data_IF_972864280980
#
_entry.id   IF_972864280980
#
_cell.length_a   1.000
_cell.length_b   1.000
_cell.length_c   1.000
_cell.angle_alpha   90.00
_cell.angle_beta   90.00
_cell.angle_gamma   90.00
#
_symmetry.space_group_name_H-M   'P 1'
#
loop_
_entity.id
_entity.type
_entity.pdbx_description
1 polymer ?
#
# COMPACT_ATOMS: atom_id res chain seq x y z
N UNK A 1 10.64 -68.23 13.66
CA UNK A 1 10.43 -67.15 14.44
C UNK A 1 11.52 -66.21 13.43
N UNK A 2 11.00 -65.27 13.32
CA UNK A 2 11.95 -64.18 12.78
C UNK A 2 11.53 -62.60 13.50
N UNK A 3 12.10 -62.28 14.62
CA UNK A 3 11.49 -61.17 15.47
C UNK A 3 12.47 -59.92 14.21
N UNK A 4 11.26 -58.93 13.65
CA UNK A 4 11.60 -57.63 12.96
C UNK A 4 11.51 -56.56 14.04
N UNK A 5 12.65 -55.96 14.97
CA UNK A 5 12.59 -54.63 15.23
C UNK A 5 12.77 -53.56 14.58
N UNK A 6 11.41 -53.17 14.45
CA UNK A 6 11.29 -51.24 14.14
C UNK A 6 11.78 -50.77 14.52
N UNK A 7 13.09 -50.07 14.16
CA UNK A 7 13.93 -49.06 14.59
C UNK A 7 13.34 -47.78 14.31
N UNK A 8 12.45 -47.61 15.46
CA UNK A 8 11.64 -45.36 15.25
C UNK A 8 13.01 -44.45 15.09
N UNK A 9 13.41 -44.13 13.90
CA UNK A 9 14.03 -43.04 13.71
C UNK A 9 13.20 -41.66 14.48
N UNK A 10 13.88 -41.26 15.63
CA UNK A 10 13.28 -39.84 15.78
C UNK A 10 14.25 -38.88 15.06
N UNK A 11 13.56 -38.08 14.31
CA UNK A 11 14.04 -37.43 13.57
C UNK A 11 14.15 -35.74 14.56
N UNK A 12 15.44 -35.78 15.26
CA UNK A 12 15.09 -34.76 16.54
C UNK A 12 15.20 -33.28 15.22
N UNK A 13 14.21 -32.62 15.21
CA UNK A 13 14.54 -30.97 13.96
C UNK A 13 14.97 -30.08 14.74
N UNK A 14 16.59 -30.24 15.27
CA UNK A 14 17.42 -29.36 15.66
C UNK A 14 17.15 -27.86 14.97
N UNK A 15 16.19 -27.11 15.94
CA UNK A 15 16.42 -25.42 15.76
C UNK A 15 17.67 -25.24 16.29
N UNK A 16 18.40 -25.16 15.30
CA UNK A 16 19.40 -24.10 15.24
C UNK A 16 18.94 -23.04 15.91
N UNK A 17 18.70 -22.60 17.26
CA UNK A 17 18.57 -21.69 17.81
C UNK A 17 20.53 -21.04 17.51
N UNK A 18 19.97 -19.68 16.56
CA UNK A 18 21.80 -19.47 16.24
C UNK A 18 22.02 -18.77 17.75
N UNK A 19 22.21 -18.63 18.60
CA UNK A 19 23.30 -18.55 19.61
C UNK A 19 23.30 -16.85 19.52
N UNK A 20 22.78 -15.93 19.77
CA UNK A 20 23.38 -14.95 19.88
C UNK A 20 23.90 -14.33 21.28
N UNK A 21 25.60 -14.07 20.85
CA UNK A 21 26.47 -13.84 21.99
C UNK A 21 25.31 -12.93 22.87
N UNK A 22 25.42 -13.10 24.23
CA UNK A 22 24.99 -12.33 25.69
C UNK A 22 26.14 -11.27 25.63
N UNK A 23 25.73 -10.12 24.90
CA UNK A 23 26.45 -8.88 25.13
C UNK A 23 25.22 -8.08 24.69
N UNK A 24 24.62 -7.30 25.57
CA UNK A 24 23.79 -5.82 25.54
C UNK A 24 22.75 -6.02 25.01
N UNK A 25 21.92 -6.90 25.16
CA UNK A 25 20.09 -7.22 25.71
C UNK A 25 19.21 -6.89 26.81
N UNK A 26 20.39 -6.32 27.64
CA UNK A 26 19.69 -5.88 29.09
C UNK A 26 18.53 -4.56 28.90
N UNK A 27 18.60 -3.89 27.75
CA UNK A 27 17.82 -2.92 27.98
C UNK A 27 16.73 -2.99 27.41
N UNK A 28 16.77 -3.50 26.28
CA UNK A 28 15.16 -3.67 25.47
C UNK A 28 14.53 -4.23 26.60
N UNK A 29 13.01 -3.75 26.49
CA UNK A 29 11.64 -4.25 26.56
C UNK A 29 11.30 -5.40 26.21
N UNK A 30 10.37 -6.24 26.59
CA UNK A 30 9.96 -7.77 26.07
C UNK A 30 9.43 -7.69 24.87
N UNK A 31 8.20 -6.20 24.83
CA UNK A 31 7.83 -5.76 23.46
C UNK A 31 8.81 -5.38 22.42
N UNK A 32 9.78 -4.56 22.67
CA UNK A 32 10.90 -3.89 22.11
C UNK A 32 11.40 -5.07 21.29
N UNK A 33 11.68 -6.14 22.49
CA UNK A 33 12.88 -7.46 21.86
C UNK A 33 11.76 -8.30 20.65
N UNK A 34 10.28 -7.72 20.49
CA UNK A 34 9.39 -8.70 19.99
C UNK A 34 9.63 -8.10 18.35
N UNK A 35 10.53 -6.59 18.55
CA UNK A 35 10.10 -5.66 17.31
C UNK A 35 11.70 -6.04 16.24
N UNK A 36 12.55 -6.59 17.06
CA UNK A 36 13.71 -6.97 16.60
C UNK A 36 13.49 -7.72 15.47
N UNK A 37 14.67 -7.47 14.40
CA UNK A 37 14.18 -8.20 13.05
C UNK A 37 13.84 -7.12 11.80
N UNK A 38 13.87 -8.11 10.74
CA UNK A 38 13.50 -7.23 9.48
C UNK A 38 11.91 -7.60 9.08
N UNK A 39 11.07 -6.70 8.73
CA UNK A 39 9.88 -7.16 8.12
C UNK A 39 9.79 -5.87 6.87
N UNK A 40 9.03 -7.05 5.93
CA UNK A 40 9.09 -5.88 4.71
C UNK A 40 7.71 -5.64 4.05
N UNK A 41 7.12 -4.35 4.13
CA UNK A 41 5.89 -4.34 4.00
C UNK A 41 5.09 -5.08 3.12
N UNK A 42 4.26 -5.67 3.28
CA UNK A 42 3.09 -5.77 2.66
C UNK A 42 1.71 -5.74 2.27
N UNK A 43 0.95 -4.97 3.35
CA UNK A 43 0.10 -3.92 2.67
C UNK A 43 0.12 -2.61 3.06
N UNK A 44 -0.62 -1.47 2.44
CA UNK A 44 -0.28 -0.32 2.79
C UNK A 44 -1.87 0.43 2.67
N UNK A 45 -2.26 1.10 3.80
CA UNK A 45 -3.70 1.60 3.50
C UNK A 45 -3.83 2.97 4.25
N UNK A 46 -4.36 3.83 3.28
CA UNK A 46 -4.80 5.59 3.57
C UNK A 46 -5.98 5.50 3.60
N UNK A 47 -6.49 5.82 4.63
CA UNK A 47 -7.71 5.64 5.35
C UNK A 47 -7.86 3.91 5.32
N UNK A 48 -9.53 3.90 4.56
CA UNK A 48 -9.92 2.12 4.26
C UNK A 48 -9.28 1.66 3.15
N UNK A 49 -8.86 2.42 2.19
CA UNK A 49 -8.35 1.73 0.77
C UNK A 49 -7.11 1.46 1.10
N UNK A 50 -6.81 0.21 0.31
CA UNK A 50 -5.60 -0.04 0.24
C UNK A 50 -4.71 0.47 -0.66
N UNK A 51 -3.44 0.75 -0.76
CA UNK A 51 -2.32 1.44 -1.83
C UNK A 51 -1.50 0.54 -2.25
N UNK A 52 -1.22 0.49 -3.49
CA UNK A 52 -0.30 -0.09 -3.80
C UNK A 52 1.30 0.38 -3.48
N UNK A 53 2.00 -0.67 -2.62
CA UNK A 53 3.44 -0.76 -2.42
C UNK A 53 4.26 -0.46 -4.05
N UNK A 54 5.20 0.93 -3.69
CA UNK A 54 5.95 1.00 -4.74
C UNK A 54 7.45 0.29 -3.85
N UNK A 55 7.95 -0.39 -4.88
CA UNK A 55 8.97 -1.19 -4.67
C UNK A 55 9.35 -1.95 -3.68
N UNK A 56 10.39 -2.38 -3.09
CA UNK A 56 10.13 -3.22 -2.01
C UNK A 56 10.93 -2.02 -0.80
N UNK A 57 9.92 -2.58 0.01
CA UNK A 57 9.60 -1.80 1.31
C UNK A 57 10.39 -2.66 2.26
N UNK A 58 11.48 -2.25 3.54
CA UNK A 58 11.57 -3.08 4.57
C UNK A 58 12.13 -2.45 5.59
N UNK A 59 11.83 -2.75 6.97
CA UNK A 59 11.91 -2.24 8.59
C UNK A 59 12.29 -2.61 8.79
N UNK A 60 13.73 -2.51 9.26
CA UNK A 60 14.54 -3.20 10.29
C UNK A 60 14.64 -2.76 11.60
N UNK A 61 14.69 -3.49 12.26
CA UNK A 61 14.50 -3.10 14.27
C UNK A 61 15.71 -3.87 14.81
N UNK A 62 17.05 -3.03 15.16
CA UNK A 62 18.52 -4.08 16.08
C UNK A 62 18.28 -4.08 17.70
N UNK A 63 19.05 -4.60 17.93
CA UNK A 63 18.76 -4.60 19.46
C UNK A 63 19.39 -3.83 19.82
N UNK A 64 20.68 -2.38 19.59
CA UNK A 64 21.32 -1.27 19.89
C UNK A 64 19.84 0.22 19.82
N UNK A 65 18.58 -0.80 19.42
CA UNK A 65 17.21 0.49 19.85
C UNK A 65 17.53 1.09 17.86
N UNK A 66 18.19 0.81 17.22
CA UNK A 66 18.73 1.03 16.01
C UNK A 66 16.98 0.90 14.94
N UNK A 67 16.43 1.96 14.38
CA UNK A 67 15.45 1.32 13.22
C UNK A 67 16.00 1.95 11.70
N UNK A 68 16.22 1.15 11.08
CA UNK A 68 16.61 1.44 9.64
C UNK A 68 15.69 1.06 8.18
N UNK A 69 14.75 1.93 7.72
CA UNK A 69 14.28 1.11 6.67
C UNK A 69 14.86 1.63 5.21
N UNK A 70 14.70 0.69 4.39
CA UNK A 70 15.11 0.56 3.02
C UNK A 70 14.26 0.27 2.01
N UNK A 71 14.51 0.81 0.57
CA UNK A 71 13.66 0.89 -0.16
C UNK A 71 14.67 0.75 -1.65
N UNK A 72 14.12 -0.47 -1.87
CA UNK A 72 14.75 -1.45 -3.08
C UNK A 72 16.13 -2.11 -2.80
N UNK A 73 16.40 -2.24 -1.41
CA UNK A 73 17.45 -2.48 -0.94
C UNK A 73 18.51 -1.35 -0.35
N UNK A 74 17.90 0.00 -0.95
CA UNK A 74 18.81 0.57 -0.38
C UNK A 74 18.96 1.50 0.83
N UNK A 75 19.32 1.84 2.04
CA UNK A 75 19.36 2.64 3.26
C UNK A 75 18.32 4.11 2.67
N UNK A 76 17.59 4.32 3.31
CA UNK A 76 16.83 5.74 3.42
C UNK A 76 17.11 6.54 4.37
N UNK A 77 16.80 5.91 5.93
CA UNK A 77 17.43 6.49 6.59
C UNK A 77 17.21 5.96 7.71
N UNK A 78 17.80 6.12 9.04
CA UNK A 78 17.98 5.53 10.32
C UNK A 78 17.65 6.09 11.10
N UNK A 79 17.10 5.94 12.67
CA UNK A 79 16.12 6.26 13.48
C UNK A 79 16.14 5.50 15.00
N UNK A 80 16.71 6.11 16.36
CA UNK A 80 15.60 4.98 17.09
C UNK A 80 14.73 5.18 17.46
N UNK A 81 14.51 3.77 18.04
CA UNK A 81 12.99 3.50 18.26
C UNK A 81 12.67 2.91 19.76
N UNK A 82 11.69 3.15 20.31
CA UNK A 82 11.00 3.11 21.76
C UNK A 82 9.85 2.14 22.06
N UNK A 83 9.10 1.42 22.35
CA UNK A 83 7.92 0.51 22.78
C UNK A 83 7.44 1.23 24.15
N UNK A 84 6.12 2.19 23.89
CA UNK A 84 5.48 2.49 24.99
C UNK A 84 4.27 2.12 25.01
N UNK A 85 3.38 1.68 25.95
CA UNK A 85 2.06 0.85 26.34
C UNK A 85 1.16 2.61 26.16
N UNK A 86 -0.21 2.00 25.74
CA UNK A 86 -1.21 3.27 25.60
C UNK A 86 -1.56 3.71 26.98
N UNK A 87 -2.26 4.27 26.91
CA UNK A 87 -3.41 5.02 28.59
C UNK A 87 -3.57 3.94 28.76
N UNK A 88 -4.46 2.82 28.27
CA UNK A 88 -5.30 2.21 28.46
C UNK A 88 -4.68 0.74 28.56
N UNK A 89 -3.57 0.42 27.97
CA UNK A 89 -2.43 -1.12 28.37
C UNK A 89 -3.36 -1.63 27.27
N UNK A 90 -3.76 -1.30 26.35
CA UNK A 90 -4.54 -2.03 25.09
C UNK A 90 -3.57 -2.00 24.15
N UNK A 91 -2.34 -1.74 24.15
CA UNK A 91 -1.29 -1.43 22.38
C UNK A 91 -0.19 -0.67 23.27
N UNK A 92 0.69 -0.67 22.15
CA UNK A 92 2.02 0.28 22.33
C UNK A 92 2.02 1.63 21.35
N UNK A 93 2.75 2.17 21.79
CA UNK A 93 3.04 3.27 20.74
C UNK A 93 4.67 3.30 20.25
N UNK A 94 4.92 3.35 18.64
CA UNK A 94 6.85 3.10 18.57
C UNK A 94 6.94 4.62 18.57
N UNK A 95 7.60 5.14 19.39
CA UNK A 95 8.00 6.59 19.46
C UNK A 95 9.59 6.44 19.02
N UNK A 96 9.86 7.56 18.62
CA UNK A 96 11.47 7.87 17.81
C UNK A 96 12.27 8.89 19.03
N UNK A 97 12.00 8.95 20.34
CA UNK A 97 12.66 9.67 21.43
C UNK A 97 12.31 9.03 22.71
N UNK A 98 13.13 8.53 23.73
CA UNK A 98 12.89 8.18 24.98
C UNK A 98 11.90 8.99 25.71
N UNK A 99 11.66 10.22 25.75
CA UNK A 99 10.98 11.60 26.16
C UNK A 99 9.89 11.57 26.04
N UNK A 100 9.50 11.17 24.46
CA UNK A 100 8.20 11.14 23.96
C UNK A 100 7.03 10.69 24.32
N UNK A 101 6.07 11.64 24.77
CA UNK A 101 4.85 11.67 25.69
C UNK A 101 3.25 11.54 24.17
N UNK A 102 3.07 10.66 23.42
CA UNK A 102 2.14 10.66 22.53
C UNK A 102 0.50 10.48 23.34
N UNK A 103 0.93 10.23 24.00
CA UNK A 103 -0.35 10.81 25.03
C UNK A 103 -1.53 11.96 24.74
N UNK A 104 -0.64 13.23 24.65
CA UNK A 104 -1.06 14.78 24.56
C UNK A 104 -1.23 14.54 22.69
N UNK A 105 -0.33 13.89 21.77
CA UNK A 105 0.03 14.06 20.56
C UNK A 105 -1.40 13.87 19.59
N UNK A 106 -1.41 15.11 18.36
CA UNK A 106 -2.50 14.68 17.58
C UNK A 106 -2.37 14.02 16.90
N UNK A 107 -0.77 13.17 16.89
CA UNK A 107 -0.11 12.26 16.41
C UNK A 107 0.17 11.04 16.61
N UNK A 108 -0.30 9.71 16.61
CA UNK A 108 0.15 8.65 17.09
C UNK A 108 0.96 7.59 16.24
N UNK A 109 1.80 6.87 16.70
CA UNK A 109 2.24 5.53 15.61
C UNK A 109 1.92 4.58 16.60
N UNK A 110 1.02 3.66 16.74
CA UNK A 110 0.76 2.87 17.31
C UNK A 110 1.09 1.16 16.51
N UNK A 111 1.51 -0.16 17.61
CA UNK A 111 1.79 -0.94 17.01
C UNK A 111 1.21 -1.80 17.39
N UNK A 112 1.11 -2.97 16.82
CA UNK A 112 0.63 -4.87 16.95
C UNK A 112 1.27 -5.50 16.28
N UNK A 113 1.78 -6.84 17.20
CA UNK A 113 2.55 -8.02 16.58
C UNK A 113 1.66 -8.98 16.62
N UNK A 114 1.31 -9.41 15.53
CA UNK A 114 0.37 -10.81 15.72
C UNK A 114 0.88 -11.95 14.97
N UNK A 115 1.93 -12.77 15.71
CA UNK A 115 2.85 -13.97 15.30
C UNK A 115 3.94 -13.49 14.50
N UNK A 116 3.96 -13.46 12.88
CA UNK A 116 4.70 -13.26 11.63
C UNK A 116 4.54 -11.82 11.18
N UNK A 117 3.23 -11.47 11.54
CA UNK A 117 2.73 -9.96 11.33
C UNK A 117 2.86 -8.87 12.47
N UNK A 118 3.35 -7.48 12.19
CA UNK A 118 3.85 -6.50 12.83
C UNK A 118 3.07 -5.36 11.63
N UNK A 119 1.51 -4.97 12.30
CA UNK A 119 0.89 -3.77 12.11
C UNK A 119 1.22 -2.10 12.78
N UNK A 120 1.30 -1.32 11.83
CA UNK A 120 1.64 0.24 12.73
C UNK A 120 0.81 1.06 11.88
N UNK A 121 -0.07 1.42 13.02
CA UNK A 121 -1.10 2.52 12.54
C UNK A 121 -0.31 3.95 13.00
N UNK A 122 -0.32 4.95 11.51
CA UNK A 122 -0.18 6.22 12.12
C UNK A 122 -1.08 7.18 11.76
N UNK A 123 -1.61 7.85 12.93
CA UNK A 123 -2.96 8.72 13.28
C UNK A 123 -2.73 10.40 13.32
N UNK A 124 -2.76 11.17 12.27
CA UNK A 124 -2.60 12.51 12.50
C UNK A 124 -4.36 13.30 12.82
N UNK A 125 -4.17 14.30 13.05
CA UNK A 125 -5.55 14.89 13.26
C UNK A 125 -7.01 14.54 11.87
N UNK A 126 -6.35 14.28 10.77
CA UNK A 126 -7.06 13.97 9.56
C UNK A 126 -7.09 12.59 8.59
N UNK A 127 -5.66 12.09 8.99
CA UNK A 127 -5.57 11.39 8.48
C UNK A 127 -5.16 9.56 9.53
N UNK A 128 -5.44 8.48 8.73
CA UNK A 128 -5.15 7.49 9.72
C UNK A 128 -4.59 6.32 8.32
N UNK A 129 -3.48 6.48 8.35
CA UNK A 129 -2.55 5.53 7.89
C UNK A 129 -2.46 3.93 8.16
N UNK A 130 -2.04 3.05 7.65
CA UNK A 130 -2.06 1.38 8.69
C UNK A 130 -0.95 0.75 7.56
N UNK A 131 0.17 0.35 7.71
CA UNK A 131 0.98 -0.44 6.95
C UNK A 131 0.91 -1.61 7.92
N UNK A 132 1.14 -2.68 6.80
CA UNK A 132 1.19 -3.91 7.22
C UNK A 132 2.80 -4.84 6.98
N UNK A 133 2.97 -5.33 8.26
CA UNK A 133 4.30 -5.73 7.27
C UNK A 133 4.50 -7.42 8.17
N UNK A 134 5.54 -8.07 6.99
CA UNK A 134 5.79 -9.64 7.83
C UNK A 134 6.95 -9.39 7.61
N UNK A 135 7.26 -10.77 8.52
CA UNK A 135 8.46 -10.67 9.08
C UNK A 135 9.66 -11.81 8.41
N UNK A 136 10.84 -11.53 8.09
CA UNK A 136 11.88 -11.85 7.14
C UNK A 136 12.88 -12.23 7.28
N UNK A 137 13.67 -13.40 7.10
CA UNK A 137 14.35 -13.58 7.84
C UNK A 137 15.88 -12.58 7.93
N UNK A 138 15.91 -11.69 6.48
CA UNK A 138 17.17 -11.14 6.45
C UNK A 138 16.59 -9.96 5.03
N UNK A 139 17.32 -8.82 5.40
CA UNK A 139 16.79 -7.85 4.16
C UNK A 139 17.06 -8.68 2.55
N UNK A 140 18.02 -9.89 2.70
CA UNK A 140 18.02 -9.98 1.15
C UNK A 140 16.99 -11.11 1.05
N UNK A 141 15.85 -11.46 1.84
CA UNK A 141 15.27 -12.50 1.63
C UNK A 141 13.82 -11.50 1.47
N UNK A 142 13.92 -10.61 1.39
CA UNK A 142 12.42 -9.45 0.44
C UNK A 142 11.86 -9.79 -0.54
N UNK A 143 10.80 -10.54 -0.43
CA UNK A 143 10.37 -10.74 -1.71
C UNK A 143 9.87 -9.47 -2.88
N UNK A 144 10.14 -9.54 -4.23
CA UNK A 144 9.62 -8.48 -4.88
C UNK A 144 8.31 -8.37 -5.73
N UNK A 145 8.03 -9.68 -5.26
CA UNK A 145 6.54 -9.78 -6.18
C UNK A 145 5.42 -9.37 -5.00
N UNK A 146 5.90 -9.04 -3.63
CA UNK A 146 5.17 -8.67 -2.79
C UNK A 146 4.49 -7.01 -2.67
N UNK A 147 3.68 -6.73 -2.94
CA UNK A 147 3.01 -5.63 -3.19
C UNK A 147 3.36 -4.86 -4.34
N UNK A 148 4.01 -5.34 -5.23
CA UNK A 148 3.87 -5.50 -6.87
C UNK A 148 2.70 -4.36 -7.11
N UNK A 149 2.85 -3.80 -8.12
CA UNK A 149 1.66 -3.18 -8.89
C UNK A 149 1.25 -4.26 -10.15
N UNK A 150 0.72 -4.57 -9.68
CA UNK A 150 -0.45 -6.10 -10.19
C UNK A 150 -1.80 -5.29 -10.68
N UNK A 151 -1.58 -5.53 -12.40
CA UNK A 151 -3.38 -5.13 -12.84
C UNK A 151 -4.09 -6.27 -13.56
N UNK A 152 -5.15 -5.92 -13.17
CA UNK A 152 -6.85 -6.47 -13.88
C UNK A 152 -6.21 -6.78 -15.40
N UNK A 153 -6.60 -8.30 -16.01
CA UNK A 153 -6.12 -7.74 -17.68
C UNK A 153 -7.67 -7.42 -18.35
N UNK A 154 -8.85 -7.29 -17.88
CA UNK A 154 -10.11 -7.49 -18.69
C UNK A 154 -10.93 -7.18 -17.49
N UNK A 155 -10.98 -5.32 -17.33
CA UNK A 155 -11.73 -5.10 -15.72
C UNK A 155 -12.76 -4.74 -16.91
N UNK A 156 -13.92 -5.00 -15.45
CA UNK A 156 -15.48 -4.83 -16.24
C UNK A 156 -16.82 -3.86 -15.52
N UNK A 157 -15.88 -3.49 -13.80
CA UNK A 157 -16.39 -2.38 -13.00
C UNK A 157 -15.78 -1.36 -12.99
N UNK A 158 -16.10 -0.40 -12.53
CA UNK A 158 -15.90 1.08 -12.34
C UNK A 158 -15.22 1.29 -10.77
N UNK A 159 -15.81 0.12 -9.59
CA UNK A 159 -15.65 0.34 -8.87
C UNK A 159 -14.11 -0.53 -8.30
N UNK A 160 -13.66 0.38 -7.68
CA UNK A 160 -11.78 -0.04 -7.52
C UNK A 160 -11.12 0.83 -7.44
N UNK A 161 -9.81 0.30 -7.14
CA UNK A 161 -8.62 1.34 -7.55
C UNK A 161 -7.72 1.10 -8.80
N UNK A 162 -7.53 2.58 -9.34
CA UNK A 162 -7.15 3.00 -10.50
C UNK A 162 -6.07 3.52 -10.85
N UNK A 163 -4.76 3.14 -11.85
CA UNK A 163 -3.86 3.97 -11.75
C UNK A 163 -3.87 4.68 -13.00
N UNK A 164 -3.71 5.73 -13.32
CA UNK A 164 -3.89 6.91 -14.38
C UNK A 164 -1.98 6.39 -15.08
N UNK A 165 -2.42 5.73 -16.08
CA UNK A 165 -1.60 5.23 -16.99
C UNK A 165 -1.13 6.25 -18.06
N UNK A 166 -2.04 7.02 -18.62
CA UNK A 166 -2.00 7.91 -20.02
C UNK A 166 -2.81 8.84 -19.55
N UNK A 167 -2.33 10.43 -20.55
CA UNK A 167 -3.55 11.01 -20.67
C UNK A 167 -3.06 11.66 -22.07
N UNK A 168 -4.09 11.86 -22.76
CA UNK A 168 -3.99 12.49 -24.18
C UNK A 168 -4.59 13.99 -24.00
N UNK A 169 -4.02 14.80 -24.29
CA UNK A 169 -4.31 16.07 -24.38
C UNK A 169 -4.54 17.07 -25.97
N UNK A 170 -5.35 16.23 -26.81
CA UNK A 170 -4.94 16.61 -27.86
C UNK A 170 -4.02 17.42 -28.72
N UNK A 171 -4.09 19.08 -28.13
CA UNK A 171 -2.85 19.36 -29.06
C UNK A 171 -1.63 19.50 -28.05
N UNK A 172 -2.08 18.76 -26.47
CA UNK A 172 -0.21 18.79 -25.53
C UNK A 172 0.02 17.26 -25.63
N UNK A 173 -0.49 16.13 -26.37
CA UNK A 173 0.42 15.40 -26.64
C UNK A 173 0.13 14.63 -25.69
N UNK A 174 0.67 13.56 -25.60
CA UNK A 174 0.65 12.10 -25.01
C UNK A 174 1.48 12.32 -23.45
N UNK A 175 1.11 11.94 -22.47
CA UNK A 175 1.75 11.95 -20.78
C UNK A 175 1.42 10.66 -20.42
N UNK A 176 2.77 10.07 -19.93
CA UNK A 176 2.63 8.42 -19.31
C UNK A 176 2.86 8.98 -17.82
N UNK A 177 2.01 8.25 -16.97
CA UNK A 177 2.53 8.48 -15.86
C UNK A 177 3.01 7.13 -15.15
N UNK A 178 4.13 7.01 -14.26
CA UNK A 178 4.64 6.10 -13.23
C UNK A 178 3.66 5.52 -12.52
N UNK A 179 3.50 4.11 -12.01
CA UNK A 179 3.00 3.30 -10.78
C UNK A 179 3.00 4.29 -9.84
N UNK A 180 1.70 4.83 -9.28
CA UNK A 180 1.65 5.56 -8.24
C UNK A 180 1.84 7.37 -8.01
N UNK A 181 2.18 7.85 -9.02
CA UNK A 181 1.67 9.00 -9.72
C UNK A 181 0.34 9.27 -9.27
N UNK A 182 -0.25 8.82 -10.17
CA UNK A 182 -2.48 8.99 -9.68
C UNK A 182 -2.48 7.93 -9.63
N UNK A 183 -3.45 7.74 -8.31
CA UNK A 183 -4.65 6.54 -8.70
C UNK A 183 -5.36 7.43 -7.73
N UNK A 184 -6.49 6.45 -8.37
CA UNK A 184 -8.26 6.87 -8.63
C UNK A 184 -8.76 5.84 -7.78
N UNK A 185 -9.13 6.18 -6.50
CA UNK A 185 -10.62 4.76 -6.04
C UNK A 185 -12.21 5.28 -6.36
N UNK A 186 -12.72 4.10 -6.99
CA UNK A 186 -14.51 4.87 -7.12
C UNK A 186 -14.89 4.05 -5.96
N UNK A 187 -15.40 4.18 -5.40
CA UNK A 187 -16.20 3.67 -4.15
C UNK A 187 -17.76 3.27 -4.82
N UNK A 188 -18.27 2.20 -4.08
CA UNK A 188 -19.82 1.76 -4.56
C UNK A 188 -20.44 2.98 -4.03
N UNK A 189 -20.65 3.88 -2.86
CA UNK A 189 -21.25 4.38 -2.46
C UNK A 189 -20.72 5.81 -3.41
N UNK A 190 -20.71 5.55 -4.39
CA UNK A 190 -20.45 6.26 -5.63
C UNK A 190 -19.79 8.18 -4.87
N UNK A 191 -18.53 7.83 -3.98
CA UNK A 191 -17.67 8.75 -3.92
C UNK A 191 -16.15 7.91 -4.52
N UNK A 192 -15.61 9.10 -4.92
CA UNK A 192 -13.94 9.08 -5.56
C UNK A 192 -12.69 9.82 -4.68
N UNK A 193 -11.98 8.90 -4.40
CA UNK A 193 -10.84 9.24 -3.77
C UNK A 193 -9.93 9.98 -4.63
N UNK A 194 -8.93 10.75 -5.07
CA UNK A 194 -7.99 10.90 -5.85
C UNK A 194 -6.55 11.34 -4.85
N UNK A 195 -5.61 10.56 -5.11
CA UNK A 195 -4.17 10.72 -4.57
C UNK A 195 -3.25 11.40 -6.02
N UNK A 196 -2.71 12.52 -5.80
CA UNK A 196 -2.13 12.83 -7.13
C UNK A 196 -0.92 13.19 -6.92
N UNK A 197 0.38 12.48 -7.07
CA UNK A 197 1.16 12.89 -6.62
C UNK A 197 2.49 13.34 -7.64
N UNK A 198 2.11 13.63 -8.66
CA UNK A 198 2.75 14.03 -10.18
C UNK A 198 3.09 15.54 -9.94
N UNK A 199 4.40 15.58 -9.77
CA UNK A 199 4.53 17.34 -9.84
C UNK A 199 4.59 18.33 -10.94
N UNK A 200 3.96 17.48 -12.25
CA UNK A 200 3.60 18.11 -13.47
C UNK A 200 2.97 19.91 -12.99
N UNK A 201 3.75 20.74 -12.95
CA UNK A 201 3.89 22.32 -12.75
C UNK A 201 2.82 22.86 -14.22
N UNK A 202 2.70 22.37 -15.29
CA UNK A 202 2.44 23.03 -16.33
C UNK A 202 1.19 22.58 -16.83
N UNK A 203 0.67 21.83 -16.54
CA UNK A 203 -0.88 21.03 -16.78
C UNK A 203 -1.43 19.82 -15.66
N UNK A 204 -2.77 20.28 -14.98
CA UNK A 204 -3.15 19.45 -14.17
C UNK A 204 -3.65 17.72 -14.65
N UNK A 205 -2.98 16.93 -14.43
CA UNK A 205 -2.55 15.82 -15.42
C UNK A 205 -3.96 15.17 -15.30
N UNK A 206 -4.90 15.10 -14.06
CA UNK A 206 -6.40 14.75 -14.14
C UNK A 206 -6.54 15.94 -13.05
N UNK A 207 -7.50 15.33 -11.88
CA UNK A 207 -7.94 15.98 -10.56
C UNK A 207 -6.66 16.05 -9.48
N UNK A 208 -6.89 17.04 -8.65
CA UNK A 208 -6.40 17.15 -7.30
C UNK A 208 -6.54 16.29 -6.59
N UNK A 209 -5.53 16.01 -5.48
CA UNK A 209 -6.07 15.27 -4.56
C UNK A 209 -7.15 15.61 -3.61
N UNK A 210 -7.90 14.75 -3.55
CA UNK A 210 -8.86 15.04 -2.43
C UNK A 210 -10.10 14.29 -3.05
N UNK A 211 -11.38 13.83 -2.13
CA UNK A 211 -12.61 13.27 -2.40
C UNK A 211 -13.85 14.24 -3.25
N UNK A 212 -14.27 13.40 -4.17
CA UNK A 212 -15.32 13.59 -4.95
C UNK A 212 -16.42 12.93 -4.84
N UNK A 213 -17.41 13.41 -5.65
CA UNK A 213 -18.76 12.22 -6.05
C UNK A 213 -18.81 11.98 -7.87
N UNK A 214 -19.55 11.13 -7.87
CA UNK A 214 -20.02 10.73 -9.29
C UNK A 214 -21.12 10.35 -9.46
N UNK A 215 -21.72 10.49 -9.98
CA UNK A 215 -23.20 9.65 -10.92
C UNK A 215 -23.50 9.48 -12.01
N UNK A 216 -23.67 8.20 -11.88
CA UNK A 216 -24.07 7.74 -13.24
C UNK A 216 -25.27 8.17 -14.13
N UNK A 217 -25.41 8.66 -15.32
CA UNK A 217 -26.29 9.59 -15.93
C UNK A 217 -26.94 8.51 -16.66
N UNK A 218 -26.29 7.79 -17.53
CA UNK A 218 -26.59 6.63 -18.57
C UNK A 218 -25.59 5.95 -19.04
N UNK A 219 -26.31 4.55 -19.77
CA UNK A 219 -25.49 3.31 -20.15
C UNK A 219 -26.06 3.32 -21.10
N UNK A 220 -25.13 3.14 -22.45
CA UNK A 220 -25.60 2.74 -24.01
C UNK A 220 -24.65 1.67 -24.67
N UNK A 221 -25.14 0.78 -25.51
CA UNK A 221 -24.33 0.33 -26.29
C UNK A 221 -24.05 0.55 -27.64
N UNK A 222 -23.13 0.36 -27.81
CA UNK A 222 -23.05 0.57 -28.90
C UNK A 222 -23.32 -0.25 -30.26
N UNK A 223 -24.09 -0.01 -31.05
CA UNK A 223 -24.62 -1.22 -32.22
C UNK A 223 -23.67 -2.18 -32.99
N UNK A 224 -22.95 -1.37 -33.33
CA UNK A 224 -22.01 -2.21 -34.30
C UNK A 224 -20.74 -2.80 -34.12
N UNK A 225 -20.36 -2.79 -32.39
CA UNK A 225 -18.69 -3.58 -31.67
C UNK A 225 -19.39 -3.78 -30.64
N UNK A 226 -20.48 -3.65 -30.04
CA UNK A 226 -21.23 -4.09 -28.89
C UNK A 226 -20.65 -3.31 -27.64
N UNK A 227 -19.85 -2.40 -27.76
CA UNK A 227 -19.05 -1.62 -26.78
C UNK A 227 -19.88 -1.06 -26.00
N UNK A 228 -19.98 -0.89 -24.55
CA UNK A 228 -20.57 -0.29 -23.70
C UNK A 228 -20.33 0.80 -23.35
N UNK A 229 -20.64 2.25 -23.32
CA UNK A 229 -20.34 3.29 -22.98
C UNK A 229 -21.24 4.07 -21.71
N UNK A 230 -20.55 4.52 -20.74
CA UNK A 230 -21.08 4.71 -19.58
C UNK A 230 -20.71 5.93 -19.19
N UNK A 231 -22.34 7.25 -19.42
CA UNK A 231 -21.81 8.56 -19.36
C UNK A 231 -22.18 8.82 -17.53
N UNK A 232 -20.97 9.97 -16.97
CA UNK A 232 -21.04 9.97 -15.33
C UNK A 232 -20.95 11.33 -15.66
N UNK A 233 -21.54 12.01 -14.38
CA UNK A 233 -21.12 13.53 -13.74
C UNK A 233 -19.96 13.14 -12.53
N UNK A 234 -18.43 13.57 -12.90
CA UNK A 234 -17.43 13.52 -11.99
C UNK A 234 -17.35 14.84 -11.27
N UNK A 235 -17.86 14.91 -10.54
CA UNK A 235 -17.73 16.29 -9.91
C UNK A 235 -17.99 17.78 -10.44
N UNK A 236 -19.75 17.70 -11.25
CA UNK A 236 -19.84 18.58 -11.84
C UNK A 236 -19.52 18.75 -13.54
N UNK A 237 -18.85 18.03 -13.72
CA UNK A 237 -18.24 17.62 -15.08
C UNK A 237 -18.68 16.40 -15.88
N UNK A 238 -19.06 16.27 -16.79
CA UNK A 238 -19.52 15.14 -17.97
C UNK A 238 -18.56 14.40 -18.46
N UNK A 239 -18.57 13.28 -18.26
CA UNK A 239 -17.34 12.23 -19.32
C UNK A 239 -18.11 10.86 -19.15
N UNK A 240 -17.34 10.31 -20.61
CA UNK A 240 -18.20 8.60 -20.78
C UNK A 240 -16.91 7.97 -20.04
N UNK A 241 -16.92 6.89 -19.83
CA UNK A 241 -16.08 5.85 -20.10
C UNK A 241 -16.29 4.73 -20.56
N UNK A 242 -15.58 3.99 -20.86
CA UNK A 242 -15.87 2.60 -20.98
C UNK A 242 -14.31 1.45 -20.80
N UNK A 243 -14.48 0.13 -21.29
CA UNK A 243 -13.50 -1.08 -21.13
C UNK A 243 -12.95 -1.07 -22.62
N UNK A 244 -11.49 -1.04 -22.58
CA UNK A 244 -10.95 -1.77 -23.82
C UNK A 244 -9.65 -1.91 -23.82
N UNK A 245 -9.33 -3.36 -24.12
CA UNK A 245 -7.43 -3.86 -23.99
C UNK A 245 -6.60 -3.21 -22.81
N UNK A 246 -7.79 -4.23 -21.59
CA UNK A 246 -7.18 -4.38 -20.16
C UNK A 246 -7.47 -2.82 -19.71
N UNK A 247 -7.76 -1.55 -20.29
CA UNK A 247 -8.18 -0.10 -19.66
C UNK A 247 -9.34 0.35 -19.39
N UNK A 248 -9.38 1.04 -18.48
CA UNK A 248 -10.60 2.01 -18.38
C UNK A 248 -10.04 3.36 -19.15
N UNK A 249 -11.02 3.64 -20.66
CA UNK A 249 -10.92 5.29 -20.79
C UNK A 249 -12.11 5.72 -20.14
N UNK A 250 -11.53 6.99 -19.92
CA UNK A 250 -12.49 8.05 -19.26
C UNK A 250 -12.18 9.43 -20.54
N UNK A 251 -13.04 9.84 -21.15
CA UNK A 251 -13.17 10.67 -21.87
C UNK A 251 -14.18 11.93 -21.61
N UNK A 252 -13.65 13.02 -21.81
CA UNK A 252 -14.08 14.31 -22.02
C UNK A 252 -14.76 15.11 -23.12
N UNK A 253 -14.39 14.37 -23.85
CA UNK A 253 -14.68 14.68 -25.29
C UNK A 253 -13.60 14.95 -26.52
N UNK A 254 -12.99 13.68 -26.23
CA UNK A 254 -11.29 14.08 -26.99
C UNK A 254 -11.77 14.34 -28.63
N UNK A 255 -12.83 13.98 -29.63
CA UNK A 255 -12.81 14.37 -30.21
C UNK A 255 -13.52 15.69 -31.15
N UNK A 256 -13.64 16.53 -29.84
CA UNK A 256 -13.44 17.26 -29.39
C UNK A 256 -12.28 18.67 -28.81
N UNK A 257 -11.50 18.02 -28.67
CA UNK A 257 -10.19 18.32 -28.60
C UNK A 257 -9.99 18.77 -26.61
N UNK A 258 -10.79 17.83 -25.71
CA UNK A 258 -11.01 17.70 -24.45
C UNK A 258 -10.21 16.27 -23.58
N UNK A 259 -9.51 16.17 -22.79
CA UNK A 259 -8.65 15.37 -22.51
C UNK A 259 -9.22 13.70 -22.53
N UNK A 260 -8.65 13.05 -22.55
CA UNK A 260 -8.73 11.68 -22.21
C UNK A 260 -7.90 10.77 -21.85
N UNK A 261 -8.48 10.61 -20.17
CA UNK A 261 -7.56 9.50 -19.49
C UNK A 261 -7.78 8.03 -19.50
N UNK A 262 -6.70 7.45 -19.14
CA UNK A 262 -6.81 5.78 -19.53
C UNK A 262 -5.65 5.65 -18.30
N UNK A 263 -6.99 4.61 -17.56
CA UNK A 263 -6.41 3.55 -16.65
C UNK A 263 -6.12 2.24 -16.55
N UNK A 264 -4.98 1.73 -15.81
CA UNK A 264 -4.99 0.53 -15.05
C UNK A 264 -5.46 0.03 -14.37
N UNK A 265 -6.70 -0.62 -13.87
CA UNK A 265 -7.11 -1.45 -12.99
C UNK A 265 -6.15 -2.24 -11.96
N UNK A 266 -6.11 -1.49 -10.79
CA UNK A 266 -4.95 -1.97 -9.62
C UNK A 266 -5.65 -3.14 -9.31
N UNK A 267 -4.78 -4.99 -9.57
CA UNK A 267 -5.83 -6.00 -8.51
C UNK A 267 -4.14 -6.40 -7.44
N UNK A 268 -5.32 -6.14 -5.98
CA UNK A 268 -4.72 -6.29 -4.54
C UNK A 268 -4.23 -8.17 -4.45
N UNK A 269 -4.05 -8.69 -4.35
CA UNK A 269 -3.76 -10.15 -3.94
C UNK A 269 -3.57 -10.29 -2.39
N UNK A 270 -4.82 -10.83 -2.03
CA UNK A 270 -5.11 -10.92 -0.57
C UNK A 270 -4.19 -12.09 -0.18
#
# INVERSE_FOLDING_TARGET
MKNTTFLSIFIAIAFCLCGCNNDDDSDLSSVERSLVGCWQVVEHFNYSHQEPINGIQVIEFKSDRTQSFYQDGELQYETQFWAKPTKNEDGYYLCHQPDEDYSQSTYSCGFEIVGNRLTIWESGCFNVSKTVYQRIPSLNAADPEVGAYKYEDNPTTLEGTWHLAKANFSFGGIYEFEPGDVIVYFNPNHTVQVINKSETKERKPFMDSGFYSYEIIKTETNKYDGMVFTTIDLNGQQCTYWFKDGMMTLDYGMAYDAPGYFFKKLKFTN
#
